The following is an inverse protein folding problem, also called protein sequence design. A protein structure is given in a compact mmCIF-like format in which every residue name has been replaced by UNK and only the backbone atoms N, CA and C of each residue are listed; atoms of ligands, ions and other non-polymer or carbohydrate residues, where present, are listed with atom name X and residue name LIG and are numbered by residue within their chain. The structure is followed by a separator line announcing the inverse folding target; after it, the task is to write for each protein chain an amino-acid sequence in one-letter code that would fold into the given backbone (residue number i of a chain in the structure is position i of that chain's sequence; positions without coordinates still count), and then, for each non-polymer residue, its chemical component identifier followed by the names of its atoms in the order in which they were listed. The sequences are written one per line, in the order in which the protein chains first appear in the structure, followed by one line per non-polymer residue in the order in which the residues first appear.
data_IF_617624019179
#
_entry.id   IF_617624019179
#
_cell.length_a   1.000
_cell.length_b   1.000
_cell.length_c   1.000
_cell.angle_alpha   90.00
_cell.angle_beta   90.00
_cell.angle_gamma   90.00
#
_symmetry.space_group_name_H-M   'P 1'
#
loop_
_entity.id
_entity.type
_entity.pdbx_description
1 polymer ?
#
# COMPACT_ATOMS: atom_id res chain seq x y z
N UNK A 1 0.11 2.44 -27.20
CA UNK A 1 -0.80 2.16 -25.99
C UNK A 1 0.50 1.92 -24.79
N UNK A 2 -0.30 2.67 -23.56
CA UNK A 2 0.44 2.42 -22.28
C UNK A 2 0.59 0.76 -21.88
N UNK A 3 2.35 0.54 -21.61
CA UNK A 3 2.78 -0.28 -21.44
C UNK A 3 1.56 -1.32 -19.49
N UNK A 4 1.17 -2.31 -19.77
CA UNK A 4 0.75 -2.80 -18.06
C UNK A 4 1.79 -2.75 -17.35
N UNK A 5 1.24 -2.77 -16.72
CA UNK A 5 2.09 -3.57 -14.74
C UNK A 5 2.72 -4.46 -14.76
N UNK A 6 2.68 -5.78 -15.44
CA UNK A 6 3.44 -6.66 -15.93
C UNK A 6 4.64 -6.70 -16.90
N UNK A 7 4.49 -5.60 -18.21
CA UNK A 7 5.43 -5.59 -19.26
C UNK A 7 6.44 -4.70 -18.68
N UNK A 8 5.96 -3.53 -17.68
CA UNK A 8 6.79 -2.95 -17.15
C UNK A 8 7.75 -3.17 -16.36
N UNK A 9 7.32 -4.52 -15.33
CA UNK A 9 8.19 -5.43 -14.63
C UNK A 9 9.46 -6.23 -15.47
N UNK A 10 8.76 -7.05 -16.88
CA UNK A 10 9.35 -7.56 -17.07
C UNK A 10 10.24 -7.01 -18.28
N UNK A 11 9.99 -6.02 -18.82
CA UNK A 11 10.82 -5.16 -19.19
C UNK A 11 12.71 -4.12 -18.09
N UNK A 12 12.29 -4.80 -16.99
CA UNK A 12 13.13 -4.39 -15.62
C UNK A 12 12.77 -3.15 -15.28
N UNK A 13 11.88 -2.42 -15.52
CA UNK A 13 11.50 -0.88 -14.89
C UNK A 13 11.89 -1.12 -13.42
N UNK A 14 12.20 -0.55 -12.99
CA UNK A 14 11.90 0.13 -11.62
C UNK A 14 10.56 1.06 -11.33
N UNK A 15 10.06 1.04 -10.73
CA UNK A 15 8.28 1.55 -10.73
C UNK A 15 8.21 2.35 -9.08
N UNK A 16 7.90 3.37 -9.56
CA UNK A 16 7.82 4.36 -8.21
C UNK A 16 6.22 4.36 -7.58
N UNK A 17 5.99 4.18 -6.39
CA UNK A 17 4.32 3.83 -5.81
C UNK A 17 4.27 5.37 -4.97
N UNK A 18 3.37 5.78 -5.02
CA UNK A 18 2.84 7.12 -4.48
C UNK A 18 3.31 6.96 -2.73
N UNK A 19 2.57 8.28 -2.20
CA UNK A 19 2.87 8.21 -1.21
C UNK A 19 1.63 8.03 0.15
N UNK A 20 1.64 8.81 0.96
CA UNK A 20 0.70 8.58 2.25
C UNK A 20 -0.74 9.36 2.06
N UNK A 21 -1.84 8.81 1.79
CA UNK A 21 -2.98 9.25 1.95
C UNK A 21 -3.53 9.88 3.01
N UNK A 22 -3.77 9.52 3.85
CA UNK A 22 -4.55 9.41 5.40
C UNK A 22 -3.29 10.44 6.04
N UNK A 23 -2.40 10.61 6.17
CA UNK A 23 -1.45 11.68 6.82
C UNK A 23 -1.00 13.16 5.89
N UNK A 24 -1.34 13.17 4.98
CA UNK A 24 -1.66 14.36 4.03
C UNK A 24 -3.20 14.44 4.08
N UNK A 25 -4.32 14.27 4.10
CA UNK A 25 -5.52 14.67 4.15
C UNK A 25 -5.83 15.22 5.51
N UNK A 26 -4.93 14.53 6.56
CA UNK A 26 -5.04 15.25 7.97
C UNK A 26 -4.68 16.34 8.08
N UNK A 27 -3.34 16.09 7.40
CA UNK A 27 -2.67 18.07 7.36
C UNK A 27 -3.67 19.25 6.32
N UNK A 28 -4.23 18.43 5.94
CA UNK A 28 -5.88 19.88 5.14
C UNK A 28 -6.92 19.30 5.77
N UNK A 29 -7.31 19.15 6.92
CA UNK A 29 -8.34 18.87 7.82
C UNK A 29 -9.35 17.82 7.95
N UNK A 30 -8.49 16.89 7.63
CA UNK A 30 -9.24 15.41 8.34
C UNK A 30 -8.90 15.14 9.15
N UNK A 31 -9.82 14.95 10.62
CA UNK A 31 -9.99 14.54 11.46
C UNK A 31 -9.34 13.28 12.04
N UNK A 32 -8.26 12.84 13.20
CA UNK A 32 -7.95 11.72 13.55
C UNK A 32 -9.01 11.24 13.71
N UNK A 33 -9.04 10.04 13.06
CA UNK A 33 -9.29 8.66 13.34
C UNK A 33 -11.19 8.63 12.63
N UNK A 34 -10.95 9.45 11.66
CA UNK A 34 -12.28 9.62 10.54
C UNK A 34 -11.43 8.63 9.47
N UNK A 35 -12.38 7.79 8.72
CA UNK A 35 -11.62 7.22 8.16
C UNK A 35 -11.73 7.80 6.16
N UNK A 36 -10.13 7.59 6.22
CA UNK A 36 -9.99 8.82 4.52
C UNK A 36 -10.92 8.28 3.37
N UNK A 37 -11.59 7.27 3.59
CA UNK A 37 -13.09 6.76 2.78
C UNK A 37 -13.81 7.57 2.32
N UNK A 38 -14.73 8.52 4.08
CA UNK A 38 -15.50 9.39 4.13
C UNK A 38 -15.30 10.56 2.88
N UNK A 39 -14.12 11.16 2.77
CA UNK A 39 -13.45 12.14 1.69
C UNK A 39 -13.80 11.90 0.12
N UNK A 40 -13.90 10.66 -0.04
CA UNK A 40 -14.00 10.05 -1.30
C UNK A 40 -15.49 10.57 -1.69
N UNK A 41 -16.33 10.66 -0.50
CA UNK A 41 -17.57 11.07 -0.69
C UNK A 41 -18.47 12.54 -0.76
N UNK A 42 -17.31 13.56 0.36
CA UNK A 42 -17.66 14.54 1.17
C UNK A 42 -16.62 15.21 0.11
N UNK A 43 -15.58 15.32 -0.01
CA UNK A 43 -14.17 16.08 -0.33
C UNK A 43 -13.45 15.26 -1.25
N UNK A 44 -14.37 15.30 -2.65
CA UNK A 44 -13.41 14.15 -3.64
C UNK A 44 -12.02 15.09 -4.07
N UNK A 45 -12.34 16.77 -4.52
CA UNK A 45 -11.71 17.97 -4.70
C UNK A 45 -10.12 17.55 -4.01
N UNK A 46 -10.32 17.23 -2.33
CA UNK A 46 -9.34 17.33 -2.16
C UNK A 46 -8.04 16.06 -1.86
N UNK A 47 -9.05 14.74 -2.52
CA UNK A 47 -7.73 13.54 -2.75
C UNK A 47 -7.53 13.87 -3.94
N UNK A 48 -8.69 14.50 -5.05
CA UNK A 48 -8.15 14.74 -6.31
C UNK A 48 -6.78 15.21 -6.39
N UNK A 49 -6.62 16.27 -5.68
CA UNK A 49 -5.23 17.20 -5.19
C UNK A 49 -4.17 16.27 -5.21
N UNK A 50 -4.12 15.65 -3.78
CA UNK A 50 -3.65 14.79 -3.13
C UNK A 50 -3.06 13.85 -4.66
N UNK A 51 -3.90 13.06 -5.36
CA UNK A 51 -3.17 12.22 -6.02
C UNK A 51 -2.58 12.83 -6.88
N UNK A 52 -2.84 13.84 -7.48
CA UNK A 52 -2.41 14.70 -8.88
C UNK A 52 -0.90 15.22 -8.33
N UNK A 53 -1.38 15.18 -7.15
CA UNK A 53 0.39 16.32 -6.60
C UNK A 53 1.30 14.81 -6.07
N UNK A 54 1.15 13.82 -6.67
CA UNK A 54 1.48 12.47 -6.49
C UNK A 54 2.26 11.69 -7.66
N UNK A 55 1.17 12.24 -8.96
CA UNK A 55 1.79 11.97 -10.48
C UNK A 55 2.02 12.75 -10.48
N UNK A 56 2.38 14.16 -10.68
CA UNK A 56 3.40 15.25 -10.78
C UNK A 56 4.70 15.21 -10.20
N UNK A 57 4.69 14.25 -8.62
CA UNK A 57 5.81 14.19 -8.44
C UNK A 57 6.31 13.04 -9.11
N UNK A 58 6.19 12.13 -9.88
CA UNK A 58 6.59 11.20 -10.82
C UNK A 58 6.30 9.74 -10.00
N UNK A 59 5.01 9.57 -9.70
CA UNK A 59 4.69 8.48 -9.20
C UNK A 59 4.02 7.75 -10.62
N UNK A 60 4.67 6.08 -10.97
CA UNK A 60 4.36 5.49 -11.64
C UNK A 60 3.18 4.40 -11.24
N UNK A 61 2.71 4.84 -9.88
CA UNK A 61 1.90 4.05 -9.41
C UNK A 61 1.09 4.76 -8.60
N UNK A 62 -0.71 5.32 -8.49
CA UNK A 62 -1.27 5.70 -7.23
C UNK A 62 -1.99 4.50 -6.70
N UNK A 63 -2.45 4.54 -5.40
CA UNK A 63 -3.15 4.16 -4.97
C UNK A 63 -4.56 4.41 -4.46
N UNK A 64 -5.74 3.78 -5.18
CA UNK A 64 -6.78 5.10 -4.86
C UNK A 64 -7.09 5.16 -3.10
N UNK A 65 -7.91 5.85 -3.07
CA UNK A 65 -8.06 6.06 -1.54
C UNK A 65 -9.06 5.25 -0.75
N UNK A 66 -8.96 3.56 -0.62
CA UNK A 66 -9.67 2.57 -0.09
C UNK A 66 -9.16 1.82 0.72
N UNK A 67 -8.50 2.14 1.14
CA UNK A 67 -7.71 1.12 2.28
C UNK A 67 -8.57 0.57 3.33
N UNK A 68 -9.43 1.49 3.66
CA UNK A 68 -10.55 0.98 4.42
C UNK A 68 -11.64 0.56 4.15
N UNK A 69 -11.88 0.20 2.76
CA UNK A 69 -13.10 0.33 1.66
C UNK A 69 -13.82 -0.86 1.95
N UNK A 70 -13.77 -1.68 2.83
CA UNK A 70 -14.01 -3.05 3.57
C UNK A 70 -15.76 -2.30 4.04
N UNK A 71 -16.96 -3.57 3.65
CA UNK A 71 -18.43 -3.53 4.82
C UNK A 71 -17.56 -3.30 6.82
N UNK A 72 -16.59 -4.30 6.76
CA UNK A 72 -16.63 -4.53 8.45
C UNK A 72 -15.19 -3.37 8.22
N UNK A 73 -14.95 -2.64 7.63
CA UNK A 73 -14.06 -1.03 8.31
C UNK A 73 -15.36 -0.10 8.17
N UNK A 74 -16.26 0.25 7.57
CA UNK A 74 -16.74 0.98 7.07
C UNK A 74 -18.07 1.01 8.16
N UNK A 75 -18.64 0.14 8.76
CA UNK A 75 -19.93 -0.59 9.46
C UNK A 75 -20.35 0.95 10.12
N UNK A 76 -19.84 1.19 10.79
CA UNK A 76 -20.05 2.39 11.98
C UNK A 76 -19.93 3.88 11.20
N UNK A 77 -19.84 4.04 9.98
CA UNK A 77 -19.80 5.01 9.32
C UNK A 77 -21.31 5.23 8.27
N UNK A 78 -21.48 6.52 8.07
CA UNK A 78 -22.53 6.84 6.94
C UNK A 78 -22.45 6.25 5.70
N UNK A 79 -21.46 5.10 5.40
CA UNK A 79 -21.02 4.56 3.76
C UNK A 79 -21.28 3.08 4.11
N UNK A 80 -21.64 2.47 5.19
CA UNK A 80 -21.81 1.09 5.65
C UNK A 80 -22.78 0.02 4.60
N UNK A 81 -23.77 0.85 4.22
CA UNK A 81 -24.58 0.15 2.92
C UNK A 81 -24.08 0.39 1.14
N UNK A 82 -22.88 1.01 0.90
CA UNK A 82 -22.87 2.06 0.05
C UNK A 82 -21.34 1.69 -0.71
N UNK A 83 -20.76 0.42 0.17
CA UNK A 83 -19.13 0.01 0.01
C UNK A 83 -18.78 0.07 -1.49
N UNK A 84 -20.19 -0.44 -2.13
CA UNK A 84 -19.19 -0.79 -4.08
C UNK A 84 -19.25 0.82 -4.95
N UNK A 85 -20.68 1.45 -4.31
CA UNK A 85 -20.22 3.20 -4.75
C UNK A 85 -18.80 3.58 -4.13
N UNK A 86 -18.28 3.67 -2.58
CA UNK A 86 -17.31 4.33 -2.16
C UNK A 86 -16.27 3.80 -3.18
N UNK A 87 -15.83 2.62 -2.97
CA UNK A 87 -14.59 2.12 -4.09
C UNK A 87 -14.44 2.60 -5.53
N UNK A 88 -15.86 2.37 -6.04
CA UNK A 88 -16.09 3.07 -7.64
C UNK A 88 -15.15 4.45 -7.47
N UNK A 89 -16.15 5.12 -6.68
CA UNK A 89 -15.93 6.56 -6.88
C UNK A 89 -14.33 6.90 -6.24
N UNK A 90 -13.60 6.05 -5.64
CA UNK A 90 -11.91 6.54 -5.63
C UNK A 90 -11.37 5.85 -6.59
N UNK A 91 -11.70 4.97 -7.04
CA UNK A 91 -11.02 4.90 -8.77
C UNK A 91 -11.24 6.00 -9.45
N UNK A 92 -12.64 6.52 -9.51
CA UNK A 92 -12.98 7.60 -10.66
C UNK A 92 -12.12 8.81 -10.58
N UNK A 93 -11.75 9.12 -9.23
CA UNK A 93 -10.76 10.21 -8.81
C UNK A 93 -9.58 9.97 -9.35
N UNK A 94 -9.04 8.59 -9.05
CA UNK A 94 -7.49 8.14 -9.59
C UNK A 94 -7.46 8.19 -10.48
N UNK A 95 -8.41 7.97 -11.43
CA UNK A 95 -8.24 8.18 -13.17
C UNK A 95 -8.53 9.38 -13.43
N UNK A 96 -9.14 10.19 -12.99
CA UNK A 96 -8.97 11.87 -13.30
C UNK A 96 -7.72 11.94 -12.63
N UNK A 97 -6.87 11.66 -11.61
CA UNK A 97 -5.61 12.34 -11.62
C UNK A 97 -4.76 12.10 -12.35
N UNK A 98 -4.77 10.80 -13.37
CA UNK A 98 -3.49 10.38 -13.71
C UNK A 98 -4.03 10.89 -15.17
N UNK A 99 -5.07 11.58 -15.60
CA UNK A 99 -5.07 11.64 -17.45
C UNK A 99 -4.12 12.56 -17.45
N UNK A 100 -2.92 13.59 -16.77
CA UNK A 100 -2.29 14.21 -17.40
C UNK A 100 -0.86 13.35 -17.88
N UNK A 101 -0.68 12.12 -17.23
CA UNK A 101 -0.08 11.26 -17.38
C UNK A 101 -0.21 9.58 -17.64
N UNK A 102 -0.44 9.91 -18.93
CA UNK A 102 -1.71 8.58 -19.12
C UNK A 102 -0.30 7.45 -19.24
N UNK A 103 0.57 7.17 -18.55
CA UNK A 103 1.34 6.40 -17.85
C UNK A 103 1.34 5.54 -16.87
N UNK A 104 0.94 6.37 -16.45
CA UNK A 104 0.55 5.94 -14.54
C UNK A 104 -0.93 5.04 -14.23
N UNK A 105 -0.40 4.05 -13.54
CA UNK A 105 -0.89 3.09 -12.88
C UNK A 105 -2.20 3.02 -11.91
N UNK A 106 -3.23 2.88 -12.10
CA UNK A 106 -4.44 2.99 -10.75
C UNK A 106 -4.45 1.86 -9.66
N UNK A 107 -3.75 1.21 -8.90
CA UNK A 107 -3.39 0.71 -7.83
C UNK A 107 -4.62 0.85 -6.81
N UNK A 108 -5.98 -0.48 -6.89
CA UNK A 108 -7.05 -0.54 -5.66
C UNK A 108 -6.48 -1.15 -4.42
N UNK A 109 -6.41 -0.51 -3.66
CA UNK A 109 -5.79 -0.49 -2.53
C UNK A 109 -6.83 -1.41 -1.64
N UNK A 110 -6.25 -1.94 -0.80
CA UNK A 110 -6.94 -3.08 0.04
C UNK A 110 -6.24 -3.19 1.44
N UNK A 111 -6.48 -2.99 2.47
CA UNK A 111 -5.68 -2.84 3.70
C UNK A 111 -6.27 -3.49 4.71
N UNK A 112 -5.81 -4.02 6.13
CA UNK A 112 -6.87 -4.94 6.72
C UNK A 112 -8.20 -4.63 7.22
N UNK A 113 -8.91 -5.58 7.64
CA UNK A 113 -10.14 -5.48 7.87
C UNK A 113 -10.76 -4.80 9.44
N UNK A 114 -9.74 -4.61 10.11
CA UNK A 114 -9.55 -3.87 11.05
C UNK A 114 -10.29 -4.70 12.43
N UNK A 115 -10.27 -5.88 12.09
CA UNK A 115 -10.31 -7.11 13.50
C UNK A 115 -9.42 -8.10 13.07
N UNK A 116 -9.87 -8.99 14.04
CA UNK A 116 -8.58 -10.39 14.27
C UNK A 116 -9.53 -11.30 14.06
N UNK A 117 -9.17 -12.56 13.30
CA UNK A 117 -9.78 -13.93 13.12
C UNK A 117 -9.66 -14.60 14.44
N UNK A 118 -10.57 -15.47 14.09
CA UNK A 118 -10.89 -16.57 14.94
C UNK A 118 -9.65 -17.56 15.34
N UNK A 119 -9.07 -17.73 16.03
CA UNK A 119 -9.43 -17.87 17.88
C UNK A 119 -8.99 -16.34 18.24
N UNK A 120 -8.50 -15.46 17.80
CA UNK A 120 -7.90 -14.36 18.53
C UNK A 120 -9.15 -12.81 18.66
N UNK A 121 -9.42 -12.82 18.03
CA UNK A 121 -11.11 -12.13 17.11
C UNK A 121 -12.22 -12.84 17.09
N UNK A 122 -13.47 -12.46 16.81
CA UNK A 122 -14.60 -12.78 16.61
C UNK A 122 -14.65 -12.92 15.19
N UNK A 123 -14.08 -12.49 14.11
CA UNK A 123 -13.98 -12.60 12.62
C UNK A 123 -14.01 -13.64 12.11
N UNK A 124 -15.00 -14.64 11.64
CA UNK A 124 -14.53 -15.61 10.56
C UNK A 124 -13.74 -15.15 9.06
N UNK A 125 -12.69 -16.47 8.77
CA UNK A 125 -12.09 -16.23 7.23
C UNK A 125 -13.24 -15.66 6.21
N UNK A 126 -14.62 -16.50 6.27
CA UNK A 126 -15.52 -16.49 5.09
C UNK A 126 -16.22 -15.13 5.75
N UNK A 127 -16.56 -14.75 6.29
CA UNK A 127 -16.73 -13.25 6.64
C UNK A 127 -15.63 -12.49 6.39
N UNK A 128 -14.50 -12.52 6.59
CA UNK A 128 -13.78 -11.97 5.64
C UNK A 128 -13.31 -11.54 4.30
N UNK A 129 -13.12 -13.05 4.05
CA UNK A 129 -13.40 -13.55 2.87
C UNK A 129 -14.29 -12.57 1.82
N UNK A 130 -15.58 -12.62 2.25
CA UNK A 130 -17.05 -12.04 1.50
C UNK A 130 -16.42 -10.42 2.01
N UNK A 131 -15.99 -9.69 2.86
CA UNK A 131 -15.80 -8.25 3.20
C UNK A 131 -15.02 -8.03 1.62
N UNK A 132 -13.82 -8.49 1.47
CA UNK A 132 -12.50 -8.07 0.22
C UNK A 132 -13.37 -8.41 -1.07
N UNK A 133 -13.89 -9.96 -1.40
CA UNK A 133 -14.68 -9.82 -2.16
C UNK A 133 -15.81 -9.25 -3.19
N UNK A 134 -16.81 -8.34 -2.08
CA UNK A 134 -17.47 -6.81 -2.03
C UNK A 134 -16.35 -5.80 -2.81
N UNK A 135 -15.57 -5.61 -1.98
CA UNK A 135 -14.59 -4.58 -2.64
C UNK A 135 -13.57 -5.12 -3.57
N UNK A 136 -12.69 -5.66 -3.88
CA UNK A 136 -12.09 -6.45 -5.00
C UNK A 136 -13.16 -5.88 -6.31
N UNK A 137 -14.19 -6.86 -6.17
CA UNK A 137 -15.03 -6.45 -7.15
C UNK A 137 -15.76 -5.14 -7.91
N UNK A 138 -15.72 -3.82 -6.74
CA UNK A 138 -15.96 -3.57 -6.97
C UNK A 138 -14.91 -2.04 -7.34
N UNK A 139 -13.41 -2.90 -7.04
CA UNK A 139 -12.61 -1.59 -7.55
C UNK A 139 -11.75 -2.55 -9.43
N UNK A 140 -12.15 -3.72 -9.30
CA UNK A 140 -12.29 -4.51 -10.69
C UNK A 140 -12.72 -3.86 -11.58
N UNK A 141 -14.08 -3.76 -11.31
CA UNK A 141 -15.16 -3.49 -11.94
C UNK A 141 -14.80 -1.80 -12.19
N UNK A 142 -14.68 -1.22 -12.08
CA UNK A 142 -14.44 0.42 -11.79
C UNK A 142 -13.09 0.39 -12.58
N UNK A 143 -12.34 -0.61 -13.31
CA UNK A 143 -11.13 -0.31 -13.75
C UNK A 143 -9.58 0.05 -13.72
N UNK A 144 -9.48 -0.77 -12.40
CA UNK A 144 -8.08 -0.34 -11.98
C UNK A 144 -7.02 -1.34 -12.73
N UNK A 145 -5.49 -1.38 -12.63
CA UNK A 145 -4.83 -1.85 -13.45
C UNK A 145 -4.47 -3.09 -12.34
N UNK A 146 -4.59 -2.41 -11.23
CA UNK A 146 -3.90 -3.79 -10.25
C UNK A 146 -4.15 -3.86 -9.36
N UNK A 147 -4.07 -4.91 -7.96
CA UNK A 147 -5.23 -4.94 -6.73
C UNK A 147 -3.91 -5.02 -5.80
N UNK A 148 -3.83 -4.43 -4.37
CA UNK A 148 -2.70 -4.01 -3.86
C UNK A 148 -3.43 -4.09 -2.57
N UNK A 149 -2.95 -5.72 -1.83
CA UNK A 149 -3.43 -6.25 -0.54
C UNK A 149 -2.24 -5.57 0.84
N UNK A 150 -2.69 -4.75 1.14
CA UNK A 150 -1.47 -3.94 1.88
C UNK A 150 -1.90 -3.72 3.27
N UNK A 151 -0.36 -3.74 4.06
CA UNK A 151 -0.32 -3.28 5.55
C UNK A 151 -0.94 -4.93 6.33
N UNK A 152 -0.76 -6.04 5.54
CA UNK A 152 -1.17 -6.96 6.10
C UNK A 152 -0.21 -7.77 7.89
N UNK A 153 -0.78 -8.12 8.21
CA UNK A 153 0.12 -8.58 9.39
C UNK A 153 -0.44 -10.28 9.61
N UNK A 154 -1.47 -11.10 9.21
CA UNK A 154 -1.85 -12.29 10.02
C UNK A 154 -1.96 -12.81 8.11
N UNK A 155 -1.57 -13.63 8.02
CA UNK A 155 -1.43 -14.40 6.44
C UNK A 155 -2.40 -15.31 6.19
N UNK A 156 -3.19 -15.59 7.38
CA UNK A 156 -4.70 -16.16 6.91
C UNK A 156 -5.62 -15.18 6.60
N UNK A 157 -5.60 -13.82 7.13
CA UNK A 157 -6.46 -12.53 6.32
C UNK A 157 -6.12 -12.14 4.99
N UNK A 158 -4.46 -12.20 4.73
CA UNK A 158 -3.95 -11.91 3.69
C UNK A 158 -4.06 -13.09 2.32
N UNK A 159 -4.00 -14.31 2.97
CA UNK A 159 -4.80 -14.99 2.02
C UNK A 159 -6.55 -15.03 1.47
N UNK A 160 -7.04 -15.08 2.47
CA UNK A 160 -8.58 -14.77 2.16
C UNK A 160 -8.83 -13.39 1.27
N UNK A 161 -7.58 -12.16 1.47
CA UNK A 161 -8.28 -11.25 0.75
C UNK A 161 -7.70 -11.46 -1.10
N UNK A 162 -6.62 -12.06 -0.91
CA UNK A 162 -6.28 -13.33 -2.16
C UNK A 162 -6.64 -13.76 -2.68
N UNK A 163 -7.68 -14.58 -2.49
CA UNK A 163 -8.60 -15.27 -2.77
C UNK A 163 -10.11 -14.74 -3.27
N UNK A 164 -10.00 -13.69 -2.79
CA UNK A 164 -11.52 -12.39 -3.44
C UNK A 164 -10.64 -11.69 -4.09
N UNK A 165 -10.12 -11.41 -4.31
CA UNK A 165 -9.17 -10.39 -5.66
C UNK A 165 -9.33 -11.18 -6.89
N UNK A 166 -8.61 -12.78 -6.65
CA UNK A 166 -8.58 -13.37 -8.04
C UNK A 166 -10.24 -13.72 -8.08
N UNK A 167 -11.49 -14.00 -7.28
CA UNK A 167 -12.96 -14.04 -7.51
C UNK A 167 -13.14 -12.99 -8.29
N UNK A 168 -12.20 -11.65 -7.99
CA UNK A 168 -13.15 -10.36 -8.37
C UNK A 168 -12.51 -10.40 -10.35
N UNK A 169 -11.36 -11.34 -10.87
CA UNK A 169 -10.95 -11.05 -12.07
C UNK A 169 -9.37 -11.41 -11.82
N UNK A 170 -8.94 -11.74 -12.86
CA UNK A 170 -7.38 -11.62 -13.24
C UNK A 170 -6.15 -10.50 -13.70
N UNK A 171 -6.43 -9.62 -12.00
CA UNK A 171 -5.71 -8.25 -12.39
C UNK A 171 -4.35 -8.81 -11.40
N UNK A 172 -3.30 -8.00 -11.78
CA UNK A 172 -1.86 -8.35 -11.10
C UNK A 172 -2.29 -8.36 -9.40
N UNK A 173 -1.92 -9.11 -8.81
CA UNK A 173 -2.19 -8.59 -7.45
C UNK A 173 -0.34 -8.84 -6.47
N UNK A 174 -0.48 -7.65 -5.74
CA UNK A 174 0.50 -6.95 -5.13
C UNK A 174 0.44 -7.22 -3.37
N UNK A 175 1.10 -8.36 -2.34
CA UNK A 175 0.57 -8.50 -0.99
C UNK A 175 1.78 -7.94 -0.36
N UNK A 176 1.55 -7.42 0.40
CA UNK A 176 2.20 -5.90 1.32
C UNK A 176 1.61 -6.17 2.57
N UNK A 177 2.85 -6.58 3.36
CA UNK A 177 3.11 -6.83 5.20
C UNK A 177 3.42 -5.76 6.10
N UNK A 178 2.94 -5.70 7.10
CA UNK A 178 4.01 -4.33 7.75
C UNK A 178 4.23 -5.30 8.79
N UNK A 179 5.91 -4.83 9.17
CA UNK A 179 6.48 -5.93 10.13
C UNK A 179 7.12 -4.57 11.52
N UNK A 180 6.30 -4.66 12.18
CA UNK A 180 6.19 -3.87 13.17
C UNK A 180 6.79 -4.38 14.69
N UNK A 181 7.38 -5.30 14.55
CA UNK A 181 8.14 -5.99 15.49
C UNK A 181 9.82 -5.62 14.91
N UNK A 182 10.97 -5.60 16.23
CA UNK A 182 12.38 -5.33 15.80
C UNK A 182 12.38 -4.18 15.81
N UNK A 183 11.50 -3.05 15.32
CA UNK A 183 12.05 -1.59 15.53
C UNK A 183 12.74 -0.74 17.10
N UNK A 184 12.39 -1.42 18.19
CA UNK A 184 12.62 -1.27 19.19
C UNK A 184 13.69 -1.60 19.75
N UNK A 185 14.29 -2.70 19.70
CA UNK A 185 16.13 -3.70 19.99
C UNK A 185 16.55 -3.34 18.73
N UNK A 186 18.20 -2.69 19.66
CA UNK A 186 19.25 -2.57 18.61
C UNK A 186 19.97 -4.27 18.39
N UNK A 187 19.37 -5.07 19.00
CA UNK A 187 19.19 -6.47 18.04
C UNK A 187 18.65 -6.63 16.92
N UNK A 188 19.21 -7.55 15.77
CA UNK A 188 19.35 -7.72 14.44
C UNK A 188 18.27 -8.83 14.98
N UNK A 189 16.95 -8.97 15.30
CA UNK A 189 16.54 -9.45 15.59
C UNK A 189 15.23 -9.51 14.66
N UNK A 190 15.23 -10.73 13.82
CA UNK A 190 14.14 -11.05 12.91
C UNK A 190 13.02 -10.33 12.98
N UNK A 191 12.81 -9.20 11.64
CA UNK A 191 11.49 -8.28 11.42
C UNK A 191 10.26 -9.71 11.44
N UNK A 192 9.14 -8.94 11.85
CA UNK A 192 7.73 -9.34 12.55
C UNK A 192 6.83 -9.12 12.07
N UNK A 193 5.35 -8.89 11.70
CA UNK A 193 4.64 -8.74 12.02
C UNK A 193 3.71 -8.87 13.44
N UNK A 194 2.83 -7.61 14.23
CA UNK A 194 2.62 -8.29 15.03
C UNK A 194 1.81 -9.30 15.57
N UNK A 195 1.70 -10.12 14.73
CA UNK A 195 1.39 -11.52 14.91
C UNK A 195 2.24 -12.90 14.49
N UNK A 196 3.78 -12.01 14.83
CA UNK A 196 4.62 -12.84 14.75
C UNK A 196 4.76 -13.30 13.40
N UNK A 197 4.46 -12.89 11.96
CA UNK A 197 4.40 -13.54 10.97
C UNK A 197 6.01 -13.03 9.74
N UNK A 198 7.05 -13.72 9.66
CA UNK A 198 8.14 -13.11 8.96
C UNK A 198 8.16 -12.76 8.04
N UNK A 199 9.26 -12.16 7.36
CA UNK A 199 9.25 -11.90 5.73
C UNK A 199 9.30 -13.62 5.05
N UNK A 200 10.11 -14.33 5.59
CA UNK A 200 10.51 -15.23 5.28
C UNK A 200 8.97 -16.67 4.91
N UNK A 201 8.37 -16.36 5.86
CA UNK A 201 6.86 -16.72 5.66
C UNK A 201 6.00 -16.19 4.65
N UNK A 202 6.11 -15.18 4.24
CA UNK A 202 4.93 -14.63 3.67
C UNK A 202 5.49 -15.13 2.19
N UNK A 203 6.60 -14.67 1.54
CA UNK A 203 7.70 -15.55 0.53
C UNK A 203 6.96 -16.79 -0.07
N UNK A 204 7.28 -17.56 1.20
CA UNK A 204 6.90 -18.97 1.15
C UNK A 204 5.35 -19.38 0.93
N UNK A 205 4.62 -18.51 1.49
CA UNK A 205 3.33 -18.76 1.26
C UNK A 205 2.49 -18.10 0.12
N UNK A 206 3.77 -16.92 -0.70
CA UNK A 206 2.62 -16.27 -1.22
C UNK A 206 2.80 -16.38 -2.94
N UNK A 207 4.81 -16.55 -2.68
CA UNK A 207 5.71 -16.90 -4.42
C UNK A 207 4.61 -18.18 -4.85
N UNK A 208 4.25 -19.55 -4.33
CA UNK A 208 3.97 -20.44 -5.21
C UNK A 208 1.78 -20.16 -5.33
N UNK A 209 1.56 -19.15 -4.72
CA UNK A 209 0.21 -18.85 -5.26
C UNK A 209 -0.07 -17.43 -6.74
N UNK A 210 1.47 -17.36 -7.09
CA UNK A 210 1.61 -16.62 -8.24
C UNK A 210 1.20 -15.21 -8.64
N UNK A 211 1.28 -14.55 -6.83
CA UNK A 211 1.12 -13.19 -6.57
C UNK A 211 1.98 -12.13 -8.05
N UNK A 212 2.09 -11.35 -8.42
CA UNK A 212 3.00 -10.09 -9.04
C UNK A 212 3.63 -9.37 -7.99
N UNK A 213 4.09 -9.53 -7.65
CA UNK A 213 5.03 -8.61 -6.44
C UNK A 213 4.36 -9.03 -4.82
N UNK A 214 5.48 -9.25 -3.69
CA UNK A 214 5.64 -9.46 -2.16
C UNK A 214 6.59 -7.88 -1.89
N UNK A 215 6.08 -8.01 -0.42
CA UNK A 215 6.59 -6.96 0.11
C UNK A 215 6.49 -6.94 1.48
N UNK A 216 6.91 -4.89 1.62
CA UNK A 216 6.59 -4.50 3.15
C UNK A 216 6.20 -3.24 2.63
N UNK A 217 5.49 -2.70 3.77
CA UNK A 217 5.05 -1.17 3.71
C UNK A 217 4.69 -0.94 5.24
N UNK A 218 4.90 0.53 5.62
CA UNK A 218 4.44 1.01 7.05
C UNK A 218 5.23 0.31 8.01
N UNK A 219 4.72 0.14 9.45
CA UNK A 219 5.19 -0.39 10.39
C UNK A 219 6.74 -0.16 11.04
N UNK A 220 8.03 0.06 10.17
CA UNK A 220 9.37 0.09 10.32
C UNK A 220 10.12 1.33 10.10
N UNK A 221 11.43 1.03 10.60
CA UNK A 221 12.21 2.02 10.24
C UNK A 221 12.97 1.80 9.24
N UNK A 222 13.77 2.66 8.49
CA UNK A 222 14.09 3.01 6.78
C UNK A 222 15.13 1.70 6.79
N UNK A 223 16.24 1.50 7.93
CA UNK A 223 17.63 0.37 7.93
C UNK A 223 16.46 -1.04 8.08
N UNK A 224 15.91 -0.97 8.78
CA UNK A 224 14.82 -2.13 8.66
C UNK A 224 14.08 -3.03 7.88
N UNK A 225 13.25 -1.72 6.96
CA UNK A 225 12.89 -1.63 5.46
C UNK A 225 13.92 -2.54 4.01
N UNK A 226 15.41 -2.14 4.31
CA UNK A 226 16.19 -2.66 3.81
C UNK A 226 16.62 -3.75 4.27
N UNK A 227 17.04 -4.29 5.35
CA UNK A 227 16.93 -5.62 5.77
C UNK A 227 15.76 -6.73 5.25
N UNK A 228 14.48 -6.14 5.65
CA UNK A 228 13.69 -6.54 4.66
C UNK A 228 13.19 -7.37 3.55
N UNK A 229 13.50 -6.49 2.73
CA UNK A 229 14.22 -6.00 1.49
C UNK A 229 14.96 -7.53 0.89
N UNK A 230 16.10 -7.56 1.73
CA UNK A 230 17.10 -8.14 1.16
C UNK A 230 16.98 -9.51 1.40
N UNK A 231 15.93 -9.82 2.49
CA UNK A 231 15.69 -10.94 3.17
C UNK A 231 14.64 -11.83 1.99
N UNK A 232 13.81 -10.50 1.66
CA UNK A 232 12.79 -11.44 0.75
C UNK A 232 13.66 -11.34 -0.68
N UNK A 233 14.03 -11.01 -1.43
CA UNK A 233 15.01 -10.64 -2.36
C UNK A 233 15.65 -12.14 -2.39
N UNK A 234 16.25 -12.28 -1.52
CA UNK A 234 17.57 -13.84 -1.24
C UNK A 234 16.91 -14.92 -1.37
N UNK A 235 15.54 -14.57 -1.11
CA UNK A 235 14.61 -15.96 -0.76
C UNK A 235 13.73 -16.17 -2.26
N UNK A 236 13.35 -14.99 -2.69
CA UNK A 236 12.29 -14.70 -3.94
C UNK A 236 12.31 -14.70 -5.17
N UNK A 237 13.28 -15.80 -5.76
CA UNK A 237 13.93 -16.09 -7.18
C UNK A 237 12.90 -15.31 -8.29
N UNK A 238 13.32 -14.50 -9.09
CA UNK A 238 12.43 -13.75 -10.04
C UNK A 238 10.81 -13.11 -9.47
N UNK A 239 10.55 -13.09 -7.92
CA UNK A 239 9.26 -12.35 -7.45
C UNK A 239 10.38 -10.90 -6.90
N UNK A 240 9.00 -9.86 -8.06
CA UNK A 240 9.45 -8.62 -7.71
C UNK A 240 9.05 -8.15 -5.80
N UNK A 241 9.47 -7.25 -5.58
CA UNK A 241 9.78 -6.49 -4.52
C UNK A 241 9.34 -5.57 -4.36
N UNK A 242 8.27 -5.70 -3.45
CA UNK A 242 7.78 -3.84 -3.37
C UNK A 242 7.66 -3.52 -1.70
N UNK A 243 8.38 -2.18 -1.90
CA UNK A 243 8.70 -1.59 -0.70
C UNK A 243 8.35 -0.16 -0.17
N UNK A 244 7.50 0.45 0.43
CA UNK A 244 6.45 1.38 1.06
C UNK A 244 6.94 1.81 2.35
N UNK A 245 8.03 2.15 2.75
CA UNK A 245 7.98 2.94 4.68
C UNK A 245 7.44 3.80 4.58
N UNK A 246 7.48 4.08 5.96
CA UNK A 246 6.93 5.38 6.82
C UNK A 246 8.01 6.43 6.67
N UNK A 247 8.03 7.50 6.09
CA UNK A 247 8.47 8.66 6.82
C UNK A 247 9.44 8.70 8.16
N UNK A 248 10.14 7.94 8.93
CA UNK A 248 10.21 7.36 9.89
C UNK A 248 9.10 6.70 10.82
N UNK A 249 9.80 6.67 11.97
CA UNK A 249 8.48 6.63 13.11
C UNK A 249 7.35 7.26 13.38
N UNK A 250 6.17 7.21 13.66
CA UNK A 250 5.56 8.38 14.49
C UNK A 250 5.87 8.74 15.66
N UNK A 251 5.88 10.10 15.77
CA UNK A 251 6.15 10.77 17.50
C UNK A 251 4.45 11.64 17.75
N UNK A 252 3.75 10.98 18.34
CA UNK A 252 2.43 11.52 18.76
C UNK A 252 3.16 12.67 19.10
N UNK A 253 2.49 13.74 18.66
CA UNK A 253 2.22 15.69 19.30
C UNK A 253 1.52 15.54 20.84
N UNK A 254 1.62 16.68 21.21
CA UNK A 254 0.83 17.13 22.12
C UNK A 254 -0.83 17.04 21.90
N UNK A 255 -0.91 17.38 20.38
CA UNK A 255 -2.48 17.20 20.10
C UNK A 255 -2.79 15.70 19.76
N UNK A 256 -2.39 14.74 19.73
CA UNK A 256 -2.42 13.49 19.32
C UNK A 256 -2.15 13.01 17.76
N UNK A 257 -1.53 14.71 17.25
CA UNK A 257 -1.15 14.05 15.90
C UNK A 257 0.30 13.81 15.55
N UNK A 258 0.39 12.81 14.75
CA UNK A 258 1.53 11.13 14.52
C UNK A 258 2.46 12.44 13.44
N UNK A 259 3.41 13.12 13.75
CA UNK A 259 4.65 13.48 13.12
C UNK A 259 6.00 12.72 12.67
N UNK A 260 6.37 13.00 11.78
CA UNK A 260 7.52 12.11 10.59
C UNK A 260 8.66 12.81 10.50
N UNK A 261 9.77 12.56 10.72
CA UNK A 261 11.01 13.10 10.92
C UNK A 261 11.84 12.93 9.95
N UNK A 262 12.00 11.64 8.79
CA UNK A 262 12.38 11.59 8.01
C UNK A 262 12.39 12.84 6.55
N UNK A 263 13.38 13.38 5.81
CA UNK A 263 13.13 14.33 5.06
C UNK A 263 13.37 13.96 3.49
N UNK A 264 13.27 14.18 2.46
CA UNK A 264 12.44 13.80 1.32
C UNK A 264 13.97 13.25 0.96
N UNK A 265 15.16 13.67 0.97
CA UNK A 265 16.50 13.78 0.35
C UNK A 265 17.19 12.57 1.25
N UNK A 266 16.41 12.01 2.58
CA UNK A 266 16.95 10.56 2.96
C UNK A 266 15.62 9.43 2.30
N UNK A 267 14.97 9.54 2.17
CA UNK A 267 13.63 8.43 1.81
C UNK A 267 14.25 8.36 0.34
N UNK A 268 14.68 8.92 -0.72
CA UNK A 268 15.50 9.01 -1.79
C UNK A 268 16.34 8.23 -1.72
N UNK A 269 17.39 8.73 -0.96
CA UNK A 269 18.35 7.65 -0.67
C UNK A 269 18.31 6.62 -0.48
N UNK A 270 17.68 5.70 0.59
CA UNK A 270 16.97 4.57 1.05
C UNK A 270 16.36 4.14 -0.39
N UNK A 271 15.70 4.85 -0.95
CA UNK A 271 14.91 3.88 -1.84
C UNK A 271 15.41 3.86 -2.98
N UNK A 272 16.98 4.23 -3.33
CA UNK A 272 17.65 3.72 -4.20
C UNK A 272 18.92 2.56 -3.49
N UNK A 273 18.63 2.50 -2.39
CA UNK A 273 19.41 0.96 -1.48
C UNK A 273 18.49 -0.23 -1.45
N UNK A 274 17.26 0.30 -1.28
CA UNK A 274 16.13 -0.50 -1.82
C UNK A 274 15.92 -1.57 -3.14
N UNK A 275 16.49 -0.58 -3.98
CA UNK A 275 16.39 -1.18 -5.12
C UNK A 275 18.12 -2.03 -5.63
N UNK A 276 19.33 -1.27 -4.32
CA UNK A 276 20.45 -2.15 -5.16
C UNK A 276 20.00 -3.38 -3.64
N UNK A 277 19.21 -3.62 -3.00
CA UNK A 277 18.53 -5.03 -2.35
C UNK A 277 17.76 -5.73 -3.09
N UNK A 278 17.82 -4.96 -4.00
CA UNK A 278 16.45 -6.04 -5.14
C UNK A 278 14.86 -6.01 -5.48
N UNK A 279 14.32 -4.18 -4.41
CA UNK A 279 13.44 -4.38 -4.84
C UNK A 279 13.07 -3.28 -6.03
N UNK A 280 11.75 -3.76 -7.22
CA UNK A 280 11.80 -3.25 -8.36
C UNK A 280 10.26 -2.02 -8.21
N UNK A 281 9.76 -1.78 -7.26
CA UNK A 281 8.44 -0.99 -6.53
C UNK A 281 9.02 -0.42 -5.05
N UNK A 282 9.25 1.16 -5.28
CA UNK A 282 9.70 1.99 -4.59
C UNK A 282 8.61 2.88 -4.55
N UNK A 283 8.55 3.20 -2.95
CA UNK A 283 7.63 5.14 -2.89
C UNK A 283 7.11 5.04 -1.16
N UNK A 284 6.38 5.69 -0.55
CA UNK A 284 6.07 6.11 0.75
C UNK A 284 5.06 5.72 1.19
N UNK A 285 5.03 5.53 2.88
CA UNK A 285 3.61 4.94 3.25
C UNK A 285 3.34 5.90 4.43
N UNK A 286 3.14 5.53 5.42
CA UNK A 286 2.91 7.09 6.12
C UNK A 286 3.89 8.05 6.49
N UNK A 287 3.13 9.58 6.55
CA UNK A 287 4.13 10.70 6.80
C UNK A 287 4.91 10.81 5.46
N UNK A 288 5.36 10.50 4.17
CA UNK A 288 5.16 10.27 3.45
C UNK A 288 4.45 11.35 2.32
N UNK A 289 5.13 12.60 1.79
CA UNK A 289 4.45 13.57 0.64
C UNK A 289 4.85 14.15 -0.42
N UNK A 290 4.30 14.00 -1.36
CA UNK A 290 4.78 14.34 -3.09
C UNK A 290 6.12 14.38 -2.74
N UNK A 291 6.80 15.73 -1.88
CA UNK A 291 8.35 15.79 -2.35
C UNK A 291 9.15 14.85 -1.38
N UNK A 292 8.59 14.41 -0.67
CA UNK A 292 9.33 12.53 -0.22
C UNK A 292 9.09 11.99 -2.03
N UNK A 293 8.81 11.75 -2.72
CA UNK A 293 7.67 10.99 -4.10
C UNK A 293 8.98 11.12 -4.90
N UNK A 294 9.17 12.57 -5.27
CA UNK A 294 9.53 13.34 -5.94
C UNK A 294 11.34 13.04 -5.82
N UNK A 295 11.44 13.15 -4.58
CA UNK A 295 13.00 12.83 -4.21
C UNK A 295 13.11 11.17 -3.76
N UNK A 296 12.22 10.27 -4.01
CA UNK A 296 12.51 8.88 -4.77
C UNK A 296 12.41 8.66 -5.94
N UNK A 297 11.60 9.48 -7.13
CA UNK A 297 11.93 9.22 -8.41
C UNK A 297 12.82 9.59 -8.82
N UNK A 298 13.36 11.03 -8.36
CA UNK A 298 15.04 10.99 -8.87
C UNK A 298 15.71 10.34 -8.98
N UNK A 299 15.97 9.74 -7.46
CA UNK A 299 17.18 8.88 -7.03
C UNK A 299 17.08 7.07 -7.74
N UNK A 300 15.73 6.92 -8.00
CA UNK A 300 15.34 5.78 -8.60
C UNK A 300 15.50 5.39 -10.11
N UNK A 301 14.42 6.48 -10.70
CA UNK A 301 14.39 6.67 -12.09
C UNK A 301 15.86 7.29 -12.85
N UNK A 302 16.39 6.52 -13.96
CA UNK A 302 17.77 6.99 -14.49
C UNK A 302 17.35 8.01 -15.41
N UNK A 303 17.92 8.99 -14.99
CA UNK A 303 17.39 10.12 -16.22
C UNK A 303 18.07 9.66 -17.56
N UNK A 304 17.00 9.61 -18.20
CA UNK A 304 17.36 9.15 -20.26
C UNK A 304 18.09 10.17 -20.48
#
# INVERSE_FOLDING_TARGET
MAHTFLERLQAGETLVADGATGTNLQKVGLKAGLPPEAWVMEQPEKILALEKAFVEAGSDIILTCTFGGTRLRLKDSPYAGRIAEVNRRAVEIARQATQSQPGTLVAGSMGPVGGLLKPYGPLTVDEVREAYAEQAQALTGAGVDLLVIETQFSLEEAKAALEAARQAGDLPVVVSFSYDRGTRTRMVAQSATMMGVKPSQVVQTFQPLGVAAIGANCGTTLENMEAIVKECSAMAAGLVIWAKPNAGLPALGDDGAATYNVTPEQMGEFANRYVQAGARIVGGCCGSTPAHVAAIARAVKKTK
#
